data_IF_770661805558
#
_entry.id   IF_770661805558
#
_cell.length_a   1.000
_cell.length_b   1.000
_cell.length_c   1.000
_cell.angle_alpha   90.00
_cell.angle_beta   90.00
_cell.angle_gamma   90.00
#
_symmetry.space_group_name_H-M   'P 1'
#
loop_
_entity.id
_entity.type
_entity.pdbx_description
1 polymer ?
#
# COMPACT_ATOMS: atom_id res chain seq x y z
N UNK A 1 -72.66 -21.60 -3.12
CA UNK A 1 -71.35 -21.60 -3.66
C UNK A 1 -70.48 -21.43 -2.26
N UNK A 2 -69.63 -22.57 -2.33
CA UNK A 2 -68.18 -22.36 -1.76
C UNK A 2 -67.04 -21.35 -2.13
N UNK A 3 -66.26 -20.75 -1.80
CA UNK A 3 -64.31 -21.27 -1.86
C UNK A 3 -63.89 -20.58 -0.32
N UNK A 4 -63.42 -21.20 -0.08
CA UNK A 4 -62.16 -21.03 0.94
C UNK A 4 -60.81 -21.15 0.14
N UNK A 5 -60.22 -19.74 1.33
CA UNK A 5 -58.47 -19.75 0.36
C UNK A 5 -57.93 -18.95 1.70
N UNK A 6 -57.74 -19.40 3.03
CA UNK A 6 -56.51 -20.10 3.56
C UNK A 6 -55.17 -18.75 2.83
N UNK A 7 -54.67 -18.26 3.93
CA UNK A 7 -53.22 -18.14 3.87
C UNK A 7 -52.82 -16.98 5.17
N UNK A 8 -51.74 -17.64 5.84
CA UNK A 8 -50.82 -16.85 7.20
C UNK A 8 -49.60 -16.15 5.97
N UNK A 9 -48.71 -15.70 6.72
CA UNK A 9 -48.03 -14.55 7.36
C UNK A 9 -47.18 -14.29 6.12
N UNK A 10 -46.74 -13.03 5.65
CA UNK A 10 -45.12 -12.63 5.36
C UNK A 10 -44.42 -11.47 5.92
N UNK A 11 -43.65 -11.73 7.01
CA UNK A 11 -42.40 -10.41 6.84
C UNK A 11 -41.77 -10.37 5.50
N UNK A 12 -42.22 -8.55 5.63
CA UNK A 12 -41.34 -7.99 4.21
C UNK A 12 -39.36 -7.72 5.45
N UNK A 13 -38.96 -8.98 5.31
CA UNK A 13 -37.09 -8.65 5.42
C UNK A 13 -36.63 -7.63 5.52
N UNK A 14 -36.53 -6.86 6.65
CA UNK A 14 -35.32 -5.64 6.61
C UNK A 14 -34.15 -6.13 5.66
N UNK A 15 -33.99 -5.91 4.48
CA UNK A 15 -32.68 -5.76 3.18
C UNK A 15 -31.48 -4.77 4.12
N UNK A 16 -31.17 -5.33 5.07
CA UNK A 16 -29.65 -4.59 5.67
C UNK A 16 -28.63 -4.85 4.94
N UNK A 17 -28.61 -3.68 3.70
CA UNK A 17 -27.62 -3.37 3.36
C UNK A 17 -26.01 -3.25 3.96
N UNK A 18 -25.44 -4.00 4.35
CA UNK A 18 -24.04 -4.20 5.44
C UNK A 18 -23.27 -3.62 3.60
N UNK A 19 -23.21 -1.80 3.30
CA UNK A 19 -22.14 -2.09 2.61
C UNK A 19 -20.79 -1.52 3.26
N UNK A 20 -19.92 -2.11 3.07
CA UNK A 20 -18.24 -1.66 3.69
C UNK A 20 -17.67 -1.58 4.69
N UNK A 21 -17.04 -2.87 4.21
CA UNK A 21 -15.60 -2.97 5.24
C UNK A 21 -15.12 -2.00 5.06
N UNK A 22 -14.53 -1.02 5.58
CA UNK A 22 -13.38 0.20 5.16
C UNK A 22 -12.21 -0.63 5.12
N UNK A 23 -12.05 0.05 3.72
CA UNK A 23 -10.26 -0.43 3.89
C UNK A 23 -9.98 0.13 5.24
N UNK A 24 -9.08 -0.50 5.84
CA UNK A 24 -7.85 0.22 7.04
C UNK A 24 -6.76 0.77 5.90
N UNK A 25 -6.62 2.36 6.09
CA UNK A 25 -5.64 2.82 5.35
C UNK A 25 -4.67 2.40 6.36
N UNK A 26 -3.27 2.94 6.06
CA UNK A 26 -1.81 2.57 6.26
C UNK A 26 -2.29 3.28 7.41
N UNK A 27 -1.21 2.71 8.81
CA UNK A 27 -0.61 3.48 10.01
C UNK A 27 0.07 3.60 9.72
N UNK A 28 0.68 4.68 9.63
CA UNK A 28 2.05 5.78 9.38
C UNK A 28 2.67 5.03 10.86
N UNK A 29 2.37 5.12 11.86
CA UNK A 29 3.08 5.28 12.92
C UNK A 29 3.37 3.71 13.74
N UNK A 30 2.48 3.07 12.99
CA UNK A 30 3.13 1.35 12.81
C UNK A 30 3.71 1.08 12.07
N UNK A 31 3.94 1.52 10.63
CA UNK A 31 4.57 1.73 9.73
C UNK A 31 6.49 2.04 10.18
N UNK A 32 6.60 3.04 10.70
CA UNK A 32 7.69 3.68 11.32
C UNK A 32 8.27 2.66 12.03
N UNK A 33 7.35 1.80 13.08
CA UNK A 33 7.83 1.09 13.75
C UNK A 33 8.87 -0.49 13.09
N UNK A 34 8.19 -0.95 12.08
CA UNK A 34 8.40 -2.19 11.29
C UNK A 34 9.65 -1.54 9.94
N UNK A 35 9.51 -0.19 9.88
CA UNK A 35 10.52 0.06 8.83
C UNK A 35 11.80 0.00 8.96
N UNK A 36 12.41 -0.32 10.36
CA UNK A 36 13.71 -0.24 10.79
C UNK A 36 14.20 -1.13 10.18
N UNK A 37 13.56 -2.10 9.76
CA UNK A 37 14.39 -3.38 9.16
C UNK A 37 14.79 -2.97 7.44
N UNK A 38 13.81 -2.25 7.12
CA UNK A 38 14.16 -1.76 5.92
C UNK A 38 15.04 -0.16 5.43
N UNK A 39 15.47 0.29 6.23
CA UNK A 39 16.08 1.66 6.77
C UNK A 39 18.17 0.84 6.44
N UNK A 40 17.81 0.06 6.63
CA UNK A 40 19.55 -0.54 6.63
C UNK A 40 19.97 -0.82 5.71
N UNK A 41 19.01 -0.65 4.24
CA UNK A 41 19.10 -0.93 2.96
C UNK A 41 18.67 0.40 1.91
N UNK A 42 17.46 0.48 2.46
CA UNK A 42 16.60 1.85 1.72
C UNK A 42 16.70 3.26 2.66
N UNK A 43 17.61 3.35 3.55
CA UNK A 43 18.30 4.66 3.99
C UNK A 43 16.93 5.22 5.72
N UNK A 44 17.59 5.77 6.30
CA UNK A 44 17.08 6.42 7.47
C UNK A 44 15.97 6.79 7.01
N UNK A 45 15.84 8.05 6.31
CA UNK A 45 15.20 9.13 5.61
C UNK A 45 14.45 8.37 3.99
N UNK A 46 14.55 6.95 3.94
CA UNK A 46 14.15 6.22 2.87
C UNK A 46 14.23 6.66 1.29
N UNK A 47 15.47 7.43 1.65
CA UNK A 47 16.30 7.96 -0.27
C UNK A 47 17.33 7.04 -0.45
N UNK A 48 17.43 5.95 -0.02
CA UNK A 48 18.21 4.68 -0.89
C UNK A 48 20.08 5.08 0.10
N UNK A 49 20.65 4.00 -0.24
CA UNK A 49 22.00 4.15 0.62
C UNK A 49 22.89 4.33 -0.51
N UNK A 50 22.41 3.60 -1.79
CA UNK A 50 23.35 3.09 -2.83
C UNK A 50 22.63 3.07 -4.18
N UNK A 51 22.57 3.12 -5.51
CA UNK A 51 22.34 2.88 -6.40
C UNK A 51 21.20 1.54 -6.79
N UNK A 52 21.94 0.41 -6.10
CA UNK A 52 21.14 -1.01 -5.81
C UNK A 52 20.62 -0.94 -4.78
N UNK A 53 19.84 0.22 -4.13
CA UNK A 53 18.87 -0.14 -3.06
C UNK A 53 18.39 1.22 -3.49
N UNK A 54 17.02 1.19 -3.94
CA UNK A 54 16.31 2.01 -4.26
C UNK A 54 15.39 3.00 -3.37
N UNK A 55 15.34 4.26 -3.36
CA UNK A 55 14.58 5.30 -2.73
C UNK A 55 13.27 4.87 -2.49
N UNK A 56 12.95 4.63 -1.51
CA UNK A 56 11.33 4.82 -1.17
C UNK A 56 10.47 5.94 -0.58
N UNK A 57 11.27 6.42 -0.26
CA UNK A 57 10.84 7.98 0.36
C UNK A 57 10.13 8.82 -0.93
N UNK A 58 8.95 9.16 -0.67
CA UNK A 58 7.45 9.76 -1.50
C UNK A 58 7.63 9.06 -2.47
N UNK A 59 7.58 8.04 -2.50
CA UNK A 59 6.99 6.48 -3.68
C UNK A 59 5.30 6.60 -3.40
N UNK A 60 5.04 6.51 -4.39
CA UNK A 60 3.15 6.27 -4.38
C UNK A 60 2.92 4.56 -3.42
N UNK A 61 2.03 4.98 -2.90
CA UNK A 61 1.39 4.10 -1.64
C UNK A 61 1.47 2.67 -2.56
N UNK A 62 0.17 2.53 -2.65
CA UNK A 62 0.10 1.43 -3.88
C UNK A 62 1.10 0.48 -4.85
N UNK A 63 2.23 1.69 -5.26
CA UNK A 63 2.78 1.15 -6.02
C UNK A 63 4.00 0.25 -4.91
N UNK A 64 3.98 0.79 -3.95
CA UNK A 64 5.23 0.11 -3.07
C UNK A 64 4.28 -1.33 -2.73
N UNK A 65 2.52 -1.23 -2.20
CA UNK A 65 1.76 -2.18 -1.74
C UNK A 65 2.22 -3.62 -2.89
N UNK A 66 1.69 -2.66 -4.42
CA UNK A 66 1.64 -4.04 -5.25
C UNK A 66 3.60 -4.76 -5.59
N UNK A 67 4.70 -3.71 -4.94
CA UNK A 67 5.85 -4.67 -5.26
C UNK A 67 5.85 -5.57 -4.08
N UNK A 68 5.48 -4.86 -2.44
CA UNK A 68 5.66 -5.84 -1.71
C UNK A 68 5.05 -7.31 -1.69
N UNK A 69 3.98 -7.26 -2.78
CA UNK A 69 3.07 -8.28 -2.59
C UNK A 69 3.43 -9.06 -3.74
N UNK A 70 3.95 -8.27 -4.91
CA UNK A 70 5.08 -9.78 -5.67
C UNK A 70 6.22 -10.11 -5.28
N UNK A 71 6.87 -9.41 -4.37
CA UNK A 71 7.77 -9.84 -3.66
C UNK A 71 7.62 -11.06 -2.55
N UNK A 72 6.29 -10.83 -1.92
CA UNK A 72 5.47 -11.75 -1.23
C UNK A 72 5.41 -13.46 -1.91
N UNK A 73 4.68 -12.93 -3.31
CA UNK A 73 4.02 -13.80 -4.12
C UNK A 73 5.28 -14.15 -4.95
N UNK A 74 6.18 -14.00 -5.30
CA UNK A 74 7.56 -14.48 -6.21
C UNK A 74 7.10 -13.68 -7.20
N UNK A 75 6.35 -13.29 -7.82
CA UNK A 75 6.11 -12.54 -9.68
C UNK A 75 7.48 -11.77 -9.74
N UNK A 76 7.87 -10.88 -8.71
CA UNK A 76 8.83 -10.46 -8.56
C UNK A 76 9.81 -11.16 -7.96
N UNK A 77 11.13 -11.22 -8.53
CA UNK A 77 12.38 -11.72 -8.12
C UNK A 77 13.68 -11.19 -7.30
N UNK A 78 13.79 -11.39 -6.05
CA UNK A 78 15.12 -11.26 -5.38
C UNK A 78 14.96 -11.85 -3.80
N UNK A 79 16.06 -12.47 -4.20
CA UNK A 79 16.02 -13.15 -2.56
C UNK A 79 15.96 -12.71 -1.21
N UNK A 80 16.72 -11.07 -1.31
CA UNK A 80 16.88 -10.42 -0.01
C UNK A 80 15.36 -10.24 0.01
N UNK A 81 14.88 -9.38 -0.57
CA UNK A 81 13.48 -8.54 -0.65
C UNK A 81 12.31 -9.70 -0.52
N UNK A 82 12.55 -10.88 -1.03
CA UNK A 82 11.30 -12.27 -1.45
C UNK A 82 11.35 -12.25 0.37
N UNK A 83 12.91 -12.57 1.48
CA UNK A 83 13.03 -12.94 2.37
C UNK A 83 12.45 -11.44 3.59
N UNK A 84 12.68 -10.60 3.23
CA UNK A 84 12.13 -9.48 3.56
C UNK A 84 10.42 -9.35 4.09
N UNK A 85 10.11 -9.71 2.74
CA UNK A 85 8.22 -9.43 2.73
C UNK A 85 7.63 -10.65 3.16
N UNK A 86 8.11 -11.70 2.77
CA UNK A 86 7.27 -13.09 3.37
C UNK A 86 6.79 -13.41 4.62
N UNK A 87 7.68 -12.39 5.86
CA UNK A 87 7.08 -11.88 7.08
C UNK A 87 6.23 -10.73 7.55
N UNK A 88 5.74 -10.37 6.46
CA UNK A 88 4.55 -8.98 6.70
C UNK A 88 3.41 -9.27 6.53
N UNK A 89 2.15 -8.87 6.57
CA UNK A 89 0.80 -9.38 6.86
C UNK A 89 0.43 -8.16 5.75
N UNK A 90 -0.58 -8.74 5.25
CA UNK A 90 -1.59 -7.29 4.17
C UNK A 90 -1.34 -5.90 5.14
N UNK A 91 -2.20 -5.78 6.61
CA UNK A 91 -1.88 -4.59 7.43
C UNK A 91 -0.15 -3.81 7.54
N UNK A 92 1.23 -4.76 7.74
CA UNK A 92 2.13 -4.43 7.85
C UNK A 92 2.81 -3.96 6.56
N UNK A 93 2.22 -4.53 5.51
CA UNK A 93 2.52 -4.23 4.09
C UNK A 93 1.87 -2.50 3.96
N UNK A 94 1.01 -2.39 3.72
CA UNK A 94 0.06 -0.84 4.19
C UNK A 94 0.60 0.01 4.92
N UNK A 95 1.15 -0.43 6.15
CA UNK A 95 1.71 0.24 7.51
C UNK A 95 3.13 1.12 6.47
N UNK A 96 3.68 0.25 6.39
CA UNK A 96 5.05 0.13 5.96
C UNK A 96 5.19 1.36 4.70
N UNK A 97 4.51 1.28 3.64
CA UNK A 97 4.26 1.76 2.45
C UNK A 97 3.75 2.98 2.89
N UNK A 98 2.77 3.39 3.30
CA UNK A 98 1.91 4.67 4.02
C UNK A 98 3.16 5.26 4.68
N UNK A 99 4.15 5.11 5.41
CA UNK A 99 5.30 5.31 6.21
C UNK A 99 6.08 5.66 5.23
N UNK A 100 6.63 5.26 4.58
CA UNK A 100 7.37 5.85 3.27
C UNK A 100 6.74 6.17 1.97
N UNK A 101 5.69 6.39 1.98
CA UNK A 101 4.85 7.12 0.97
C UNK A 101 5.24 8.74 1.75
N UNK A 102 4.56 8.39 2.60
CA UNK A 102 4.88 9.96 3.81
C UNK A 102 6.16 10.75 3.63
N UNK A 103 7.33 10.05 3.62
CA UNK A 103 8.50 10.91 3.78
C UNK A 103 9.25 11.35 2.22
N UNK A 104 9.50 12.32 2.31
CA UNK A 104 10.24 13.46 1.18
C UNK A 104 11.51 12.83 0.50
N UNK A 105 10.86 12.23 -0.55
CA UNK A 105 11.66 12.21 -1.41
C UNK A 105 12.18 13.31 -2.28
N UNK A 106 14.12 12.81 -2.66
CA UNK A 106 15.03 14.05 -2.77
C UNK A 106 15.18 13.12 -4.58
N UNK A 107 14.37 12.49 -4.98
CA UNK A 107 14.25 11.94 -6.53
C UNK A 107 13.94 13.55 -7.17
N UNK A 108 14.55 14.04 -8.38
CA UNK A 108 14.21 14.92 -8.43
C UNK A 108 13.22 14.76 -9.58
N UNK A 109 11.80 14.97 -9.57
CA UNK A 109 11.30 15.03 -10.21
C UNK A 109 11.54 15.31 -11.56
N UNK A 110 10.88 14.97 -12.79
CA UNK A 110 10.68 15.61 -14.30
C UNK A 110 9.88 17.09 -14.16
N UNK A 111 8.85 17.30 -12.99
CA UNK A 111 8.17 18.49 -12.88
C UNK A 111 9.03 19.86 -12.93
N UNK A 112 10.01 19.59 -12.61
CA UNK A 112 11.28 20.70 -12.94
C UNK A 112 11.70 21.01 -14.00
N UNK A 113 12.07 20.06 -15.05
CA UNK A 113 12.85 19.57 -16.14
C UNK A 113 11.55 19.90 -17.47
N UNK A 114 10.52 19.59 -17.09
CA UNK A 114 9.47 19.55 -18.11
C UNK A 114 8.83 20.99 -18.92
N UNK A 115 9.13 21.96 -17.39
CA UNK A 115 8.57 22.95 -17.22
C UNK A 115 10.29 23.73 -17.82
N UNK A 116 10.55 24.04 -19.36
CA UNK A 116 11.91 24.47 -20.29
C UNK A 116 12.53 25.70 -19.34
N UNK A 117 12.98 25.06 -18.52
CA UNK A 117 14.49 26.38 -17.68
C UNK A 117 15.55 25.95 -18.18
N UNK A 118 15.64 26.47 -19.58
CA UNK A 118 17.08 26.92 -20.72
C UNK A 118 17.78 27.14 -19.36
N UNK A 119 18.96 26.55 -19.02
CA UNK A 119 20.32 26.67 -18.66
C UNK A 119 20.99 25.45 -18.82
N UNK A 120 22.05 25.28 -20.51
CA UNK A 120 22.42 25.76 -20.90
C UNK A 120 24.06 26.16 -20.85
N UNK A 121 24.92 25.09 -20.60
CA UNK A 121 25.97 24.91 -20.62
C UNK A 121 26.85 24.31 -19.86
#
# INVERSE_FOLDING_TARGET
MQRRILCVPLLAAGLLLAFGTASADGNIAAGQKKAVACEACHGTDGNGIAPNYPALAGQYQDYLEQALHDYKDGQRTNAIMNGMAAPLSDQDIKDVTAYFSSLKSKLSSLHGKVQGSGHGL
#
